data_IF_879460607929
#
_entry.id   IF_879460607929
#
_cell.length_a   1.000
_cell.length_b   1.000
_cell.length_c   1.000
_cell.angle_alpha   90.00
_cell.angle_beta   90.00
_cell.angle_gamma   90.00
#
_symmetry.space_group_name_H-M   'P 1'
#
loop_
_entity.id
_entity.type
_entity.pdbx_description
1 polymer ?
#
# COMPACT_ATOMS: atom_id res chain seq x y z
N UNK A 1 60.86 -41.99 0.72
CA UNK A 1 60.70 -42.64 1.27
C UNK A 1 59.25 -42.92 2.03
N UNK A 2 59.10 -44.34 2.09
CA UNK A 2 57.57 -44.99 1.61
C UNK A 2 57.09 -44.91 3.13
N UNK A 3 55.96 -46.06 3.21
CA UNK A 3 55.04 -45.87 4.93
C UNK A 3 53.97 -45.46 4.85
N UNK A 4 53.15 -46.25 4.49
CA UNK A 4 52.06 -46.72 5.07
C UNK A 4 51.28 -46.24 6.59
N UNK A 5 50.10 -46.14 6.34
CA UNK A 5 49.03 -47.44 7.20
C UNK A 5 47.89 -46.80 7.07
N UNK A 6 47.10 -47.47 6.56
CA UNK A 6 45.70 -48.12 7.49
C UNK A 6 44.34 -47.46 8.21
N UNK A 7 43.39 -47.68 8.07
CA UNK A 7 41.72 -46.76 8.57
C UNK A 7 41.66 -47.87 9.94
N UNK A 8 41.00 -47.07 11.04
CA UNK A 8 39.67 -47.67 11.80
C UNK A 8 38.32 -46.78 11.70
N UNK A 9 36.62 -47.49 11.17
CA UNK A 9 35.83 -47.26 11.57
C UNK A 9 35.71 -46.67 13.23
N UNK A 10 34.95 -46.10 13.86
CA UNK A 10 34.08 -46.55 15.00
C UNK A 10 33.05 -45.79 15.13
N UNK A 11 31.99 -46.28 15.62
CA UNK A 11 30.47 -45.62 15.52
C UNK A 11 30.04 -45.03 16.87
N UNK A 12 29.44 -43.89 16.49
CA UNK A 12 27.39 -43.44 17.77
C UNK A 12 27.77 -43.14 18.84
N UNK A 13 27.06 -42.21 19.49
CA UNK A 13 25.49 -42.12 19.15
C UNK A 13 25.55 -40.17 19.73
N UNK A 14 24.29 -39.82 19.46
CA UNK A 14 23.98 -39.08 19.53
C UNK A 14 23.28 -38.68 20.80
N UNK A 15 22.83 -38.25 21.64
CA UNK A 15 22.14 -37.24 22.63
C UNK A 15 20.63 -36.52 22.63
N UNK A 16 19.85 -37.27 22.79
CA UNK A 16 18.78 -37.29 23.14
C UNK A 16 18.17 -35.24 23.13
N UNK A 17 17.07 -34.63 23.03
CA UNK A 17 16.78 -33.47 23.01
C UNK A 17 16.38 -33.16 24.79
N UNK A 18 16.83 -32.13 25.37
CA UNK A 18 16.37 -31.38 26.19
C UNK A 18 15.11 -30.14 26.06
N UNK A 19 14.57 -30.31 26.53
CA UNK A 19 13.54 -29.03 26.70
C UNK A 19 13.63 -28.35 27.69
N UNK A 20 14.35 -26.85 27.74
CA UNK A 20 14.74 -26.07 28.93
C UNK A 20 13.38 -24.82 28.44
N UNK A 21 12.42 -25.77 30.24
CA UNK A 21 11.61 -23.67 30.09
C UNK A 21 11.96 -22.70 30.56
N UNK A 22 12.30 -21.97 30.07
CA UNK A 22 13.23 -20.54 30.40
C UNK A 22 12.29 -19.71 30.69
N UNK A 23 11.64 -19.20 31.79
CA UNK A 23 10.71 -18.11 32.43
C UNK A 23 11.61 -16.68 32.21
N UNK A 24 11.51 -16.01 31.68
CA UNK A 24 11.55 -14.51 32.27
C UNK A 24 10.64 -13.70 31.94
N UNK A 25 9.87 -13.33 32.33
CA UNK A 25 9.31 -11.90 32.01
C UNK A 25 9.97 -10.80 31.76
N UNK A 26 10.19 -10.00 30.25
CA UNK A 26 10.69 -8.54 30.58
C UNK A 26 9.70 -7.63 30.43
N UNK A 27 9.22 -6.79 30.83
CA UNK A 27 7.81 -5.82 30.65
C UNK A 27 8.53 -5.18 29.73
N UNK A 28 7.80 -5.37 27.96
CA UNK A 28 7.39 -4.27 27.22
C UNK A 28 6.65 -3.51 27.00
N UNK A 29 6.99 -2.15 27.69
CA UNK A 29 6.33 -1.39 26.98
C UNK A 29 5.74 -1.27 25.81
N UNK A 30 4.95 -2.04 25.09
CA UNK A 30 4.94 -2.24 24.15
C UNK A 30 4.14 -0.78 23.53
N UNK A 31 4.96 0.18 22.73
CA UNK A 31 4.05 1.33 21.34
C UNK A 31 3.54 0.50 20.90
N UNK A 32 2.22 -0.22 20.90
CA UNK A 32 1.85 -0.41 20.04
C UNK A 32 1.76 -0.08 18.43
N UNK A 33 2.88 -0.36 17.69
CA UNK A 33 3.19 -0.21 15.89
C UNK A 33 1.81 -0.51 15.53
N UNK A 34 0.52 0.50 15.34
CA UNK A 34 -0.70 -0.37 14.78
C UNK A 34 -0.13 -0.35 13.40
N UNK A 35 -0.10 -1.78 12.92
CA UNK A 35 0.29 -2.04 11.54
C UNK A 35 -0.93 -1.60 10.82
N UNK A 36 -1.03 -0.42 9.78
CA UNK A 36 -1.90 0.02 8.68
C UNK A 36 -2.06 -1.30 8.01
N UNK A 37 -3.33 -1.51 8.87
CA UNK A 37 -4.28 -2.75 7.60
C UNK A 37 -5.03 -1.70 6.27
N UNK A 38 -4.44 -1.91 5.18
CA UNK A 38 -5.17 -1.29 4.18
C UNK A 38 -6.47 -1.04 4.42
N UNK A 39 -6.71 0.12 4.18
CA UNK A 39 -8.86 0.19 4.02
C UNK A 39 -9.43 -0.42 3.37
N UNK A 40 -10.56 -1.01 3.55
CA UNK A 40 -11.48 -1.96 2.49
C UNK A 40 -12.32 -0.66 2.14
N UNK A 41 -12.04 -1.39 0.30
CA UNK A 41 -13.66 -0.39 0.01
C UNK A 41 -15.00 -0.53 0.20
N UNK A 42 -15.38 1.08 0.28
CA UNK A 42 -16.82 0.99 0.45
C UNK A 42 -17.32 1.80 -0.32
N UNK A 43 -18.35 0.73 -0.90
CA UNK A 43 -18.85 1.52 -2.36
C UNK A 43 -20.61 2.42 -1.65
N UNK A 44 -20.51 3.16 -3.26
CA UNK A 44 -22.34 4.04 -3.19
C UNK A 44 -23.24 2.84 -3.13
N UNK A 45 -24.42 3.46 -2.58
CA UNK A 45 -25.80 2.69 -2.83
C UNK A 45 -25.84 2.46 -4.36
N UNK A 46 -25.97 1.24 -5.44
CA UNK A 46 -26.42 1.38 -6.23
C UNK A 46 -25.54 0.46 -7.51
N UNK A 47 -24.35 0.89 -6.58
CA UNK A 47 -22.70 -0.03 -7.59
C UNK A 47 -23.10 -0.99 -7.42
N UNK A 48 -22.13 -1.33 -8.61
CA UNK A 48 -22.20 -2.91 -8.33
C UNK A 48 -20.68 -3.17 -8.34
N UNK A 49 -20.79 -3.54 -6.94
CA UNK A 49 -19.49 -3.69 -5.96
C UNK A 49 -18.45 -4.78 -6.77
N UNK A 50 -19.03 -5.96 -7.41
CA UNK A 50 -18.39 -6.64 -7.71
C UNK A 50 -17.44 -6.67 -8.90
N UNK A 51 -17.98 -6.02 -9.68
CA UNK A 51 -17.65 -5.64 -10.56
C UNK A 51 -16.54 -4.18 -10.77
N UNK A 52 -16.96 -3.83 -9.69
CA UNK A 52 -15.99 -2.39 -9.44
C UNK A 52 -15.04 -2.63 -9.07
N UNK A 53 -14.69 -3.74 -7.95
CA UNK A 53 -13.57 -4.20 -7.19
C UNK A 53 -12.75 -5.13 -7.98
N UNK A 54 -13.27 -5.37 -9.18
CA UNK A 54 -12.27 -6.11 -10.00
C UNK A 54 -11.62 -4.90 -10.93
N UNK A 55 -12.53 -3.96 -11.45
CA UNK A 55 -11.86 -2.91 -11.98
C UNK A 55 -10.71 -2.03 -10.85
N UNK A 56 -10.76 -2.25 -9.63
CA UNK A 56 -10.44 -1.22 -8.58
C UNK A 56 -8.62 -1.85 -8.12
N UNK A 57 -9.08 -3.46 -8.39
CA UNK A 57 -8.06 -3.93 -7.71
C UNK A 57 -6.68 -4.04 -8.26
N UNK A 58 -6.54 -3.96 -9.97
CA UNK A 58 -5.27 -3.49 -10.48
C UNK A 58 -4.62 -2.23 -10.16
N UNK A 59 -5.55 -0.61 -10.19
CA UNK A 59 -5.19 0.50 -9.70
C UNK A 59 -4.81 0.49 -8.24
N UNK A 60 -4.97 -0.01 -7.26
CA UNK A 60 -4.59 -0.27 -5.92
C UNK A 60 -2.84 -0.39 -5.91
N UNK A 61 -2.00 -0.01 -4.58
CA UNK A 61 -0.62 -0.36 -4.26
C UNK A 61 -0.72 -1.46 -4.15
N UNK A 62 -1.76 -1.93 -3.42
CA UNK A 62 -1.76 -3.14 -2.64
C UNK A 62 -2.10 -4.88 -4.04
N UNK A 63 -2.05 -4.30 -5.10
CA UNK A 63 -2.31 -5.28 -6.29
C UNK A 63 -0.85 -5.36 -6.66
N UNK A 64 -0.69 -7.04 -6.98
CA UNK A 64 0.41 -7.53 -7.56
C UNK A 64 0.67 -6.82 -8.96
N UNK A 65 -0.52 -6.30 -9.63
CA UNK A 65 -0.05 -5.39 -10.95
C UNK A 65 0.61 -4.09 -10.48
N UNK A 66 1.43 -3.41 -9.41
CA UNK A 66 1.86 -2.43 -8.66
C UNK A 66 1.11 -1.33 -9.04
N UNK A 67 0.03 -0.98 -8.67
CA UNK A 67 -0.92 0.18 -8.99
C UNK A 67 -0.09 1.57 -7.95
N UNK A 68 -1.08 2.44 -8.05
CA UNK A 68 -0.34 3.89 -7.61
C UNK A 68 -1.72 4.58 -6.65
N UNK A 69 -2.96 3.98 -6.82
CA UNK A 69 -4.06 4.43 -5.96
C UNK A 69 -3.69 3.85 -4.79
N UNK A 70 -4.58 4.59 -3.73
CA UNK A 70 -4.38 4.18 -2.56
C UNK A 70 -6.10 4.34 -1.96
N UNK A 71 -6.65 3.71 -1.06
CA UNK A 71 -7.97 4.12 -0.66
C UNK A 71 -7.60 5.08 0.42
N UNK A 72 -8.73 5.51 0.19
CA UNK A 72 -8.95 6.73 1.97
C UNK A 72 -8.99 5.75 2.96
N UNK A 73 -8.85 6.60 4.02
CA UNK A 73 -8.76 5.94 5.99
C UNK A 73 -10.38 5.53 5.87
N UNK A 74 -11.24 5.67 5.28
CA UNK A 74 -12.79 5.38 5.76
C UNK A 74 -12.93 4.58 4.38
N UNK A 75 -12.38 4.30 3.20
CA UNK A 75 -12.73 3.51 2.02
C UNK A 75 -13.85 3.72 1.24
N UNK A 76 -13.92 4.89 1.29
CA UNK A 76 -15.09 5.59 0.43
C UNK A 76 -14.40 6.64 -0.67
N UNK A 77 -13.11 6.40 -0.68
CA UNK A 77 -12.30 7.39 -2.19
C UNK A 77 -11.40 6.84 -2.71
N UNK A 78 -10.88 6.73 -3.27
CA UNK A 78 -9.40 6.73 -3.75
C UNK A 78 -8.51 8.35 -4.41
N UNK A 79 -7.41 7.71 -4.08
CA UNK A 79 -6.37 9.27 -3.96
C UNK A 79 -5.25 8.60 -4.16
N UNK A 80 -4.31 9.35 -5.00
CA UNK A 80 -3.04 9.66 -5.81
C UNK A 80 -2.59 10.91 -5.61
N UNK A 81 -1.28 10.76 -5.77
CA UNK A 81 -0.32 12.14 -5.73
C UNK A 81 0.38 12.06 -6.89
N UNK A 82 0.18 13.48 -8.18
CA UNK A 82 1.46 13.22 -9.09
C UNK A 82 2.39 14.22 -8.82
N UNK A 83 3.14 13.49 -9.34
CA UNK A 83 4.66 14.79 -8.60
C UNK A 83 4.97 14.59 -9.88
N UNK A 84 5.41 16.11 -10.96
CA UNK A 84 5.88 16.44 -11.81
C UNK A 84 7.43 16.89 -11.86
N UNK A 85 8.14 16.15 -13.23
CA UNK A 85 9.64 16.78 -13.13
C UNK A 85 10.02 18.38 -13.43
N UNK A 86 9.01 18.59 -13.97
CA UNK A 86 9.10 20.46 -14.50
C UNK A 86 7.30 20.78 -14.50
N UNK A 87 7.40 22.11 -13.85
CA UNK A 87 5.81 23.04 -14.21
C UNK A 87 5.63 23.12 -15.64
N UNK A 88 6.11 23.44 -16.80
CA UNK A 88 5.87 23.83 -18.11
C UNK A 88 4.40 22.85 -18.67
N UNK A 89 4.15 21.78 -17.96
CA UNK A 89 3.16 21.17 -18.17
C UNK A 89 1.56 21.11 -16.93
N UNK A 90 1.61 21.63 -16.02
CA UNK A 90 0.85 21.86 -14.89
C UNK A 90 0.46 23.25 -14.80
N UNK A 91 -0.77 23.46 -14.66
CA UNK A 91 -1.10 25.32 -14.04
C UNK A 91 -1.04 25.37 -12.67
N UNK A 92 -0.63 24.33 -11.32
CA UNK A 92 -0.99 23.97 -10.43
C UNK A 92 0.39 23.56 -10.00
N UNK A 93 1.94 24.22 -9.90
CA UNK A 93 3.03 23.69 -9.75
C UNK A 93 3.55 22.45 -9.99
N UNK A 94 4.28 22.06 -9.36
CA UNK A 94 4.83 20.46 -10.18
C UNK A 94 4.27 19.36 -8.94
N UNK A 95 3.15 19.05 -8.05
CA UNK A 95 2.80 18.48 -7.33
C UNK A 95 1.33 18.85 -7.55
N UNK A 96 -0.20 17.39 -7.75
CA UNK A 96 -1.03 17.59 -7.62
C UNK A 96 -1.43 16.27 -6.34
N UNK A 97 -2.82 16.27 -5.72
CA UNK A 97 -3.36 15.56 -5.11
C UNK A 97 -4.34 15.38 -5.55
N UNK A 98 -5.04 14.16 -5.75
CA UNK A 98 -6.31 13.71 -6.48
C UNK A 98 -6.65 13.00 -5.27
N UNK A 99 -8.32 12.91 -5.50
CA UNK A 99 -9.52 12.13 -4.11
C UNK A 99 -10.58 12.11 -5.30
N UNK A 100 -10.58 10.86 -5.93
CA UNK A 100 -11.86 10.81 -6.37
C UNK A 100 -13.32 10.09 -5.40
N UNK A 101 -14.39 10.82 -5.61
CA UNK A 101 -15.13 10.06 -4.43
C UNK A 101 -17.08 10.42 -5.12
N UNK A 102 -17.93 9.43 -4.78
CA UNK A 102 -19.02 9.58 -5.16
C UNK A 102 -19.51 10.57 -3.87
N UNK A 103 -20.37 11.97 -3.55
CA UNK A 103 -20.74 12.48 -3.03
C UNK A 103 -22.18 12.06 -2.50
N UNK A 104 -22.98 11.47 -3.62
CA UNK A 104 -24.67 11.60 -3.00
C UNK A 104 -24.66 10.35 -4.52
N UNK A 105 -25.36 9.15 -3.73
CA UNK A 105 -25.20 8.41 -2.47
C UNK A 105 -23.89 8.32 -2.22
N UNK A 106 -23.42 8.30 -1.02
CA UNK A 106 -22.14 8.60 -0.16
C UNK A 106 -21.64 7.23 -0.60
N UNK A 107 -19.96 7.42 -1.05
CA UNK A 107 -19.22 6.35 -1.36
C UNK A 107 -18.29 6.22 -2.49
N UNK A 108 -17.96 5.16 -2.47
CA UNK A 108 -16.66 4.48 -4.34
C UNK A 108 -18.25 4.03 -5.45
N UNK A 109 -17.69 4.61 -6.41
CA UNK A 109 -18.41 4.28 -7.74
C UNK A 109 -17.61 3.76 -8.46
N UNK A 110 -18.47 2.70 -9.35
CA UNK A 110 -17.54 2.93 -10.68
C UNK A 110 -16.86 4.49 -11.26
N UNK A 111 -17.90 5.10 -11.42
CA UNK A 111 -17.44 6.53 -12.34
C UNK A 111 -15.67 6.85 -11.41
N UNK A 112 -15.58 6.96 -10.11
CA UNK A 112 -14.36 6.57 -9.39
C UNK A 112 -12.99 6.64 -9.93
N UNK A 113 -13.36 4.66 -9.91
CA UNK A 113 -12.45 4.16 -10.95
C UNK A 113 -12.42 3.95 -12.36
N UNK A 114 -13.29 4.72 -13.21
CA UNK A 114 -12.95 4.86 -14.30
C UNK A 114 -11.96 6.26 -14.54
N UNK A 115 -12.52 7.64 -13.52
CA UNK A 115 -12.04 8.63 -13.37
C UNK A 115 -10.21 8.39 -13.29
N UNK A 116 -10.06 7.47 -12.33
CA UNK A 116 -8.89 7.01 -11.48
C UNK A 116 -7.89 6.18 -13.04
N UNK A 117 -8.54 5.04 -13.76
CA UNK A 117 -7.97 4.57 -14.49
C UNK A 117 -7.55 5.53 -15.56
N UNK A 118 -8.29 6.81 -16.07
CA UNK A 118 -7.77 7.54 -16.95
C UNK A 118 -7.00 8.26 -16.64
N UNK A 119 -7.10 8.81 -15.72
CA UNK A 119 -5.87 9.57 -14.85
C UNK A 119 -4.37 8.79 -15.03
N UNK A 120 -4.62 7.90 -14.97
CA UNK A 120 -3.20 6.46 -15.59
C UNK A 120 -3.67 6.15 -16.57
N UNK A 121 -4.06 6.88 -17.68
CA UNK A 121 -3.67 6.01 -18.97
C UNK A 121 -3.28 8.02 -19.52
N UNK A 122 -3.10 9.22 -19.03
CA UNK A 122 -2.99 10.07 -19.60
C UNK A 122 -1.58 10.30 -19.02
N UNK A 123 -1.22 10.22 -17.63
CA UNK A 123 -0.29 9.91 -16.82
C UNK A 123 1.25 9.16 -17.51
N UNK A 124 0.72 7.55 -18.21
CA UNK A 124 1.39 7.16 -18.90
C UNK A 124 1.77 8.09 -20.39
N UNK A 125 0.82 8.45 -20.90
CA UNK A 125 1.28 9.01 -22.14
C UNK A 125 1.90 10.37 -21.71
N UNK A 126 2.34 10.90 -20.37
CA UNK A 126 3.18 11.95 -19.86
C UNK A 126 4.48 11.49 -20.04
N UNK A 127 4.84 10.27 -20.04
CA UNK A 127 5.93 9.23 -19.75
C UNK A 127 7.09 9.47 -18.78
N UNK A 128 7.80 10.39 -18.96
CA UNK A 128 8.95 10.19 -17.79
C UNK A 128 8.85 12.03 -17.00
N UNK A 129 8.03 12.52 -17.51
CA UNK A 129 7.27 13.92 -16.89
C UNK A 129 7.04 13.46 -15.27
N UNK A 130 6.52 12.30 -15.03
CA UNK A 130 5.90 12.05 -13.68
C UNK A 130 7.05 11.36 -12.86
N UNK A 131 7.14 11.88 -11.45
CA UNK A 131 7.78 11.07 -10.47
C UNK A 131 6.99 10.03 -9.73
N UNK A 132 7.40 9.11 -9.58
CA UNK A 132 7.06 7.64 -9.37
C UNK A 132 7.06 8.02 -7.84
N UNK A 133 6.42 8.58 -6.50
CA UNK A 133 6.54 9.08 -5.26
C UNK A 133 5.35 8.25 -4.09
N UNK A 134 6.56 7.18 -3.66
CA UNK A 134 5.33 6.81 -2.58
C UNK A 134 4.18 7.21 -1.86
N UNK A 135 2.95 7.56 -2.32
CA UNK A 135 2.20 8.13 -1.69
C UNK A 135 1.72 8.35 -0.08
N UNK A 136 1.88 7.12 0.65
CA UNK A 136 2.14 6.40 2.36
C UNK A 136 3.04 7.51 2.65
N UNK A 137 4.37 8.12 2.00
CA UNK A 137 5.27 8.92 2.71
C UNK A 137 5.05 10.73 2.61
N UNK A 138 3.65 10.54 1.99
CA UNK A 138 3.65 12.26 1.34
C UNK A 138 2.93 12.97 2.76
N UNK A 139 3.38 14.12 2.96
CA UNK A 139 3.14 15.01 3.59
C UNK A 139 1.83 15.52 3.40
N UNK A 140 1.60 15.83 1.82
CA UNK A 140 0.13 16.49 1.16
C UNK A 140 -1.01 15.28 1.73
N UNK A 141 -0.75 14.12 1.91
CA UNK A 141 -1.53 13.42 2.09
C UNK A 141 -2.10 13.20 3.75
N UNK A 142 -0.83 13.48 4.88
CA UNK A 142 -1.58 14.11 5.96
C UNK A 142 -1.98 15.15 6.37
N UNK A 143 -1.67 16.28 5.16
CA UNK A 143 -2.83 16.90 5.33
C UNK A 143 -3.73 17.51 5.06
N UNK A 144 -4.62 16.67 4.10
CA UNK A 144 -5.22 16.65 3.26
C UNK A 144 -6.27 15.53 4.14
N UNK A 145 -6.14 14.45 5.32
CA UNK A 145 -6.36 14.01 5.86
C UNK A 145 -6.69 14.86 7.07
N UNK A 146 -6.04 15.33 7.85
CA UNK A 146 -6.12 16.51 8.76
C UNK A 146 -7.35 17.57 8.25
N UNK A 147 -7.52 18.08 7.10
CA UNK A 147 -8.33 19.20 6.42
C UNK A 147 -9.92 18.18 6.14
N UNK A 148 -10.03 17.18 5.83
CA UNK A 148 -11.15 16.19 5.44
C UNK A 148 -11.61 15.90 6.55
N UNK A 149 -11.23 15.54 8.11
CA UNK A 149 -11.58 15.42 9.51
C UNK A 149 -12.21 16.53 9.37
N UNK A 150 -12.10 17.05 9.17
CA UNK A 150 -12.68 18.99 10.23
C UNK A 150 -13.68 19.58 9.20
N UNK A 151 -14.08 18.55 8.21
CA UNK A 151 -15.57 19.67 6.98
C UNK A 151 -15.92 18.32 6.93
N UNK A 152 -16.42 17.50 8.00
CA UNK A 152 -17.79 17.59 8.01
C UNK A 152 -18.76 18.19 9.29
N UNK A 153 -19.18 19.13 8.62
CA UNK A 153 -20.56 19.84 9.22
C UNK A 153 -22.16 19.06 8.83
#
# INVERSE_FOLDING_TARGET
>A
MAHHCLASYSTRPLPRSRRILSTRMLMSTGVQQQQQQQPQPRYSPGTDEQATTLALTPLLISSQAGGRWTLSSDGTALERIFQFKSFNKTWVYNTTFIRWTTHNPAGLSEKDVTLAALCDALAKDMGDNILITDPTKSEVRRLVDQVCVRTKV
#
